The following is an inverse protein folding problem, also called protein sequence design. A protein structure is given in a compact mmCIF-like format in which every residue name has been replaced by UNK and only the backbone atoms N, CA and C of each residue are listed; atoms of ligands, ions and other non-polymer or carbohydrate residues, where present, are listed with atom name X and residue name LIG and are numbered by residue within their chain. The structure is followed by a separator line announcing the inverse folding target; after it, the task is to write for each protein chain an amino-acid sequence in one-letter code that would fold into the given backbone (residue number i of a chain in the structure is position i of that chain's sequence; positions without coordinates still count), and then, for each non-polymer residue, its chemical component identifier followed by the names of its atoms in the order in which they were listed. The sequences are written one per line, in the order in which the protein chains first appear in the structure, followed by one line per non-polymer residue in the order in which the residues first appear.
data_IF_473647134208
#
_entry.id   IF_473647134208
#
_cell.length_a   1.000
_cell.length_b   1.000
_cell.length_c   1.000
_cell.angle_alpha   90.00
_cell.angle_beta   90.00
_cell.angle_gamma   90.00
#
_symmetry.space_group_name_H-M   'P 1'
#
loop_
_entity.id
_entity.type
_entity.pdbx_description
1 polymer ?
#
# COMPACT_ATOMS: atom_id res chain seq x y z
N UNK A 1 -20.21 18.59 37.12
CA UNK A 1 -19.29 19.65 36.09
C UNK A 1 -18.00 18.54 35.64
N UNK A 2 -17.25 17.85 36.78
CA UNK A 2 -16.24 16.89 36.22
C UNK A 2 -16.41 16.06 34.71
N UNK A 3 -18.08 15.63 34.82
CA UNK A 3 -18.42 14.35 33.71
C UNK A 3 -18.41 15.19 32.54
N UNK A 4 -18.98 16.44 32.16
CA UNK A 4 -18.86 17.36 31.36
C UNK A 4 -17.79 17.38 30.63
N UNK A 5 -16.66 18.37 31.18
CA UNK A 5 -15.40 18.53 30.58
C UNK A 5 -14.63 17.38 29.76
N UNK A 6 -14.60 16.16 30.11
CA UNK A 6 -13.90 14.79 29.98
C UNK A 6 -15.09 14.48 28.65
N UNK A 7 -16.54 14.72 28.55
CA UNK A 7 -16.84 14.20 27.14
C UNK A 7 -16.59 14.93 26.16
N UNK A 8 -16.42 16.81 26.49
CA UNK A 8 -16.02 17.95 25.67
C UNK A 8 -14.75 17.32 25.09
N UNK A 9 -13.61 16.98 25.37
CA UNK A 9 -12.06 16.46 25.15
C UNK A 9 -12.08 15.19 24.70
N UNK A 10 -12.87 14.33 24.95
CA UNK A 10 -13.12 13.04 24.33
C UNK A 10 -13.74 13.27 22.87
N UNK A 11 -14.58 14.33 22.93
CA UNK A 11 -15.24 14.84 21.40
C UNK A 11 -14.38 15.40 20.56
N UNK A 12 -13.43 16.36 21.26
CA UNK A 12 -13.14 17.28 20.23
C UNK A 12 -11.58 16.22 19.73
N UNK A 13 -11.17 15.63 20.63
CA UNK A 13 -10.19 14.25 19.95
C UNK A 13 -10.72 13.65 18.92
N UNK A 14 -12.18 12.95 19.13
CA UNK A 14 -12.59 12.19 17.84
C UNK A 14 -13.19 13.68 16.90
N UNK A 15 -13.34 14.76 16.66
CA UNK A 15 -13.73 15.85 15.78
C UNK A 15 -12.30 16.50 15.03
N UNK A 16 -11.36 16.03 15.58
CA UNK A 16 -9.89 16.55 15.26
C UNK A 16 -9.27 15.86 14.10
N UNK A 17 -9.99 14.12 14.01
CA UNK A 17 -9.88 13.33 13.55
C UNK A 17 -10.81 12.84 12.20
N UNK A 18 -12.03 14.17 12.44
CA UNK A 18 -13.17 13.96 11.64
C UNK A 18 -12.95 15.27 10.68
N UNK A 19 -11.99 15.90 10.52
CA UNK A 19 -12.28 17.45 9.94
C UNK A 19 -11.19 17.07 8.92
N UNK A 20 -10.35 16.13 8.52
CA UNK A 20 -9.59 15.46 7.37
C UNK A 20 -10.64 15.02 6.09
N UNK A 21 -10.79 15.88 5.25
CA UNK A 21 -11.55 15.36 3.83
C UNK A 21 -10.42 14.26 3.13
N UNK A 22 -11.01 13.46 2.32
CA UNK A 22 -10.41 12.07 1.94
C UNK A 22 -9.34 12.80 0.92
N UNK A 23 -10.07 13.48 0.06
CA UNK A 23 -8.96 14.71 -0.58
C UNK A 23 -7.46 14.70 0.17
N UNK A 24 -8.04 15.69 1.44
CA UNK A 24 -6.39 16.20 1.88
C UNK A 24 -6.05 15.13 2.53
N UNK A 25 -6.25 14.18 2.87
CA UNK A 25 -5.43 12.83 3.13
C UNK A 25 -4.28 12.19 1.99
N UNK A 26 -5.25 11.90 0.72
CA UNK A 26 -4.73 11.55 -0.31
C UNK A 26 -3.57 12.68 -0.58
N UNK A 27 -3.93 14.12 -0.83
CA UNK A 27 -2.51 14.81 -1.13
C UNK A 27 -1.58 14.78 0.45
N UNK A 28 -1.96 15.02 1.43
CA UNK A 28 -0.78 14.52 2.05
C UNK A 28 -0.30 13.48 1.82
N UNK A 29 -0.33 12.02 1.60
CA UNK A 29 0.38 10.95 1.43
C UNK A 29 1.00 10.91 0.48
N UNK A 30 0.37 11.96 -0.64
CA UNK A 30 1.28 12.29 -2.11
C UNK A 30 2.33 12.90 -2.12
N UNK A 31 2.55 13.93 -0.95
CA UNK A 31 3.30 14.69 -1.01
C UNK A 31 4.25 14.23 -0.10
N UNK A 32 3.88 13.31 0.96
CA UNK A 32 4.88 12.20 1.83
C UNK A 32 5.49 11.28 1.25
N UNK A 33 4.61 10.91 0.57
CA UNK A 33 5.82 9.73 -0.21
C UNK A 33 6.67 9.84 -1.25
N UNK A 34 6.19 11.28 -1.63
CA UNK A 34 7.26 11.74 -2.66
C UNK A 34 8.86 12.22 -1.74
N UNK A 35 8.24 13.07 -0.58
CA UNK A 35 9.72 13.41 0.30
C UNK A 35 10.49 12.62 0.84
N UNK A 36 9.92 11.52 0.73
CA UNK A 36 10.32 9.73 1.43
C UNK A 36 10.98 9.18 0.27
N UNK A 37 10.89 9.28 -1.36
CA UNK A 37 11.60 8.90 -2.23
C UNK A 37 12.45 8.56 -2.73
N UNK A 38 13.12 7.41 -2.86
CA UNK A 38 14.23 6.87 -3.57
C UNK A 38 14.33 7.35 -5.10
N UNK A 39 15.76 7.58 -5.09
CA UNK A 39 15.83 7.93 -6.70
C UNK A 39 16.85 6.88 -7.08
N UNK A 40 16.07 6.00 -8.36
CA UNK A 40 17.32 5.21 -8.73
C UNK A 40 17.38 5.33 -10.48
N UNK A 41 18.75 5.32 -10.84
CA UNK A 41 19.18 5.42 -12.11
C UNK A 41 18.34 4.04 -12.68
N UNK A 42 17.71 4.06 -13.82
CA UNK A 42 17.69 2.72 -14.60
C UNK A 42 18.92 3.00 -15.59
N UNK A 43 18.51 1.58 -16.36
CA UNK A 43 19.73 1.07 -17.57
C UNK A 43 19.44 2.38 -18.50
N UNK A 44 18.53 3.09 -18.74
CA UNK A 44 18.20 4.46 -19.54
C UNK A 44 18.99 5.87 -19.02
N UNK A 45 19.33 5.79 -18.35
CA UNK A 45 20.17 6.76 -17.30
C UNK A 45 18.42 8.41 -17.02
N UNK A 46 17.50 7.60 -16.96
CA UNK A 46 16.34 8.48 -16.74
C UNK A 46 16.53 7.96 -14.94
N UNK A 47 15.94 8.61 -14.18
CA UNK A 47 15.63 8.28 -12.83
C UNK A 47 14.54 8.06 -12.40
N UNK A 48 14.03 6.58 -12.10
CA UNK A 48 12.95 6.16 -11.46
C UNK A 48 12.79 6.56 -9.91
N UNK A 49 11.72 7.52 -9.66
CA UNK A 49 11.18 7.56 -8.46
C UNK A 49 10.64 6.47 -7.64
N UNK A 50 11.34 5.57 -6.57
CA UNK A 50 10.32 4.21 -5.56
C UNK A 50 9.75 5.73 -4.45
N UNK A 51 8.52 5.16 -4.17
CA UNK A 51 7.76 5.74 -3.45
C UNK A 51 7.68 4.87 -2.14
N UNK A 52 8.02 5.93 -1.61
CA UNK A 52 7.55 5.15 0.10
C UNK A 52 6.15 4.48 0.72
N UNK A 53 6.22 3.96 1.44
CA UNK A 53 5.35 3.47 2.45
C UNK A 53 5.62 3.00 3.87
N UNK A 54 4.76 3.94 4.68
CA UNK A 54 5.60 3.76 6.10
C UNK A 54 4.12 3.60 6.94
N UNK A 55 4.19 2.92 7.81
CA UNK A 55 3.10 2.06 8.79
C UNK A 55 2.47 2.83 9.74
N UNK A 56 3.32 4.12 10.06
CA UNK A 56 2.62 5.38 10.74
C UNK A 56 1.73 6.01 9.76
N UNK A 57 1.58 5.53 8.49
CA UNK A 57 0.26 6.26 8.04
C UNK A 57 -1.01 4.97 7.71
N UNK A 58 -0.73 4.18 8.54
CA UNK A 58 -1.91 3.14 8.85
C UNK A 58 -3.42 3.85 8.86
N UNK A 59 -3.53 4.53 10.00
CA UNK A 59 -4.42 5.19 10.06
C UNK A 59 -5.68 5.98 9.07
N UNK A 60 -4.58 6.55 8.14
CA UNK A 60 -4.94 7.41 7.20
C UNK A 60 -5.09 6.41 6.15
N UNK A 61 -4.30 4.97 5.98
CA UNK A 61 -5.20 3.98 4.76
C UNK A 61 -6.57 3.33 4.99
N UNK A 62 -6.44 3.39 6.42
CA UNK A 62 -7.52 2.55 7.11
C UNK A 62 -8.84 3.66 6.76
N UNK A 63 -9.05 4.87 6.84
CA UNK A 63 -9.90 5.48 6.65
C UNK A 63 -10.24 5.54 5.54
N UNK A 64 -9.24 5.74 4.51
CA UNK A 64 -9.20 6.03 2.52
C UNK A 64 -10.00 4.12 2.49
N UNK A 65 -9.70 3.34 2.70
CA UNK A 65 -9.76 1.85 2.59
C UNK A 65 -11.92 1.95 2.29
N UNK A 66 -12.28 3.00 3.71
CA UNK A 66 -13.50 2.89 3.56
C UNK A 66 -14.62 4.12 3.16
N UNK A 67 -13.70 4.83 2.17
CA UNK A 67 -14.14 5.88 1.94
C UNK A 67 -13.96 6.32 0.98
N UNK A 68 -13.23 6.15 -0.08
CA UNK A 68 -12.99 6.35 -1.45
C UNK A 68 -13.90 5.21 -2.10
N UNK A 69 -14.81 5.55 -3.08
CA UNK A 69 -15.35 4.88 -4.78
C UNK A 69 -14.80 3.89 -5.26
N UNK A 70 -15.77 2.84 -5.63
CA UNK A 70 -14.56 2.08 -6.57
C UNK A 70 -14.16 2.92 -8.09
N UNK A 71 -14.36 3.93 -8.17
CA UNK A 71 -13.99 4.67 -9.11
C UNK A 71 -12.88 5.40 -8.59
N UNK A 72 -12.76 5.39 -7.49
CA UNK A 72 -11.63 6.42 -7.12
C UNK A 72 -10.34 4.93 -7.05
N UNK A 73 -11.03 4.21 -6.92
CA UNK A 73 -9.69 3.37 -6.60
C UNK A 73 -8.63 2.68 -7.87
N UNK A 74 -9.77 2.74 -8.69
CA UNK A 74 -9.57 2.54 -10.24
C UNK A 74 -8.45 3.86 -10.78
N UNK A 75 -8.75 5.24 -10.72
CA UNK A 75 -8.36 6.20 -10.76
C UNK A 75 -6.67 5.94 -9.92
N UNK A 76 -6.82 5.75 -8.58
CA UNK A 76 -5.57 5.58 -7.97
C UNK A 76 -4.66 4.30 -8.14
N UNK A 77 -5.24 3.04 -8.69
CA UNK A 77 -4.58 2.02 -9.25
C UNK A 77 -3.28 2.65 -10.59
N UNK A 78 -4.09 3.36 -11.41
CA UNK A 78 -3.53 4.31 -12.56
C UNK A 78 -2.41 5.09 -12.41
N UNK A 79 -2.22 5.39 -11.20
CA UNK A 79 -1.72 6.37 -10.69
C UNK A 79 -0.17 6.35 -10.75
N UNK A 80 1.25 7.17 -11.04
CA UNK A 80 2.27 6.72 -11.54
C UNK A 80 2.85 6.74 -9.49
N UNK A 81 2.77 6.96 -8.62
CA UNK A 81 2.77 7.24 -7.47
C UNK A 81 2.36 5.75 -6.73
N UNK A 82 3.55 4.53 -6.82
CA UNK A 82 3.31 3.34 -6.18
C UNK A 82 2.59 3.12 -4.87
N UNK A 83 2.60 4.25 -4.02
CA UNK A 83 2.04 4.27 -2.63
C UNK A 83 0.31 4.43 -2.97
N UNK A 84 0.17 5.35 -3.31
CA UNK A 84 -0.90 5.17 -4.29
C UNK A 84 -2.21 3.70 -4.64
N UNK A 85 -1.36 3.42 -5.83
CA UNK A 85 -1.53 2.05 -6.10
C UNK A 85 -1.94 1.10 -5.07
N UNK A 86 -0.29 0.85 -4.44
CA UNK A 86 -0.91 0.50 -3.19
C UNK A 86 -2.06 0.05 -2.39
N UNK A 87 -2.32 1.44 -1.99
CA UNK A 87 -3.89 2.11 -1.11
C UNK A 87 -5.06 1.35 -2.22
N UNK A 88 -4.71 1.54 -3.81
CA UNK A 88 -5.76 1.46 -4.27
C UNK A 88 -6.17 -0.36 -4.05
N UNK A 89 -4.91 -1.20 -3.81
CA UNK A 89 -4.92 -2.81 -4.34
C UNK A 89 -5.34 -2.99 -2.77
N UNK A 90 -5.12 -2.57 -1.62
CA UNK A 90 -5.58 -2.98 -0.28
C UNK A 90 -7.05 -2.24 0.04
N UNK A 91 -7.72 -1.28 -1.15
CA UNK A 91 -8.76 -1.09 -0.61
C UNK A 91 -9.90 -2.09 -1.27
N UNK A 92 -9.39 -2.45 -2.52
CA UNK A 92 -10.22 -3.76 -3.62
C UNK A 92 -10.40 -4.94 -2.20
N UNK A 93 -8.83 -5.65 -1.79
CA UNK A 93 -8.71 -6.44 -0.87
C UNK A 93 -9.25 -6.17 0.23
N UNK A 94 -9.60 -5.19 0.65
CA UNK A 94 -10.82 -5.07 1.75
C UNK A 94 -12.37 -4.72 1.44
N UNK A 95 -12.68 -4.68 0.58
CA UNK A 95 -13.87 -5.04 -0.16
C UNK A 95 -14.30 -6.32 -0.69
N UNK A 96 -13.30 -7.42 -1.20
CA UNK A 96 -13.33 -8.61 -1.22
C UNK A 96 -12.07 -9.51 -1.18
N UNK A 97 -12.18 -9.77 0.13
CA UNK A 97 -11.07 -10.32 1.22
C UNK A 97 -11.78 -12.01 0.65
N UNK A 98 -10.76 -12.32 -0.16
CA UNK A 98 -11.09 -13.72 -0.53
C UNK A 98 -10.23 -14.15 -1.30
N UNK A 99 -9.60 -15.28 -1.21
CA UNK A 99 -8.21 -16.26 -1.33
C UNK A 99 -7.99 -15.85 -3.24
N UNK A 100 -8.84 -16.71 -3.67
CA UNK A 100 -8.80 -16.56 -5.08
C UNK A 100 -8.70 -15.20 -5.86
N UNK A 101 -9.24 -14.34 -5.14
CA UNK A 101 -9.33 -12.90 -5.13
C UNK A 101 -7.85 -12.24 -5.20
N UNK A 102 -6.94 -12.61 -4.32
CA UNK A 102 -5.65 -12.51 -3.41
C UNK A 102 -4.81 -12.40 -4.34
N UNK A 103 -5.10 -14.57 -5.04
CA UNK A 103 -4.01 -14.76 -5.53
C UNK A 103 -3.86 -14.34 -7.54
N UNK A 104 -5.42 -13.90 -7.82
CA UNK A 104 -5.74 -13.15 -9.12
C UNK A 104 -4.83 -11.54 -9.13
N UNK A 105 -4.59 -10.77 -8.20
CA UNK A 105 -4.58 -9.98 -8.06
C UNK A 105 -2.74 -10.55 -8.31
N UNK A 106 -2.27 -11.42 -7.24
CA UNK A 106 -0.82 -11.33 -7.06
C UNK A 106 -0.33 -11.86 -8.57
N UNK A 107 -1.21 -13.14 -9.44
CA UNK A 107 -0.85 -13.41 -10.44
C UNK A 107 -0.62 -11.89 -11.59
N UNK A 108 -1.60 -10.91 -11.31
CA UNK A 108 -1.17 -9.85 -12.29
C UNK A 108 -0.02 -8.49 -12.16
N UNK A 109 0.00 -8.99 -10.96
CA UNK A 109 1.19 -8.03 -10.56
C UNK A 109 2.68 -8.59 -10.97
N UNK A 110 2.70 -10.15 -10.75
CA UNK A 110 4.10 -10.77 -11.32
C UNK A 110 3.93 -10.75 -12.96
N UNK A 111 2.68 -10.53 -13.23
CA UNK A 111 2.88 -10.69 -14.57
C UNK A 111 3.07 -9.31 -15.70
N UNK A 112 2.72 -7.75 -14.99
CA UNK A 112 2.71 -6.77 -14.97
C UNK A 112 4.07 -6.21 -15.12
N UNK A 113 4.47 -4.83 -15.43
CA UNK A 113 5.57 -4.06 -15.29
C UNK A 113 6.09 -4.09 -13.87
N UNK A 114 7.23 -4.19 -13.44
CA UNK A 114 7.71 -4.35 -12.19
C UNK A 114 7.54 -2.61 -11.67
N UNK A 115 6.42 -2.49 -10.57
CA UNK A 115 6.87 -1.06 -9.96
C UNK A 115 7.63 -1.91 -8.28
N UNK A 116 8.22 -0.61 -7.98
CA UNK A 116 9.01 -1.01 -6.86
C UNK A 116 8.10 0.18 -5.37
N UNK A 117 8.56 -0.18 -4.37
CA UNK A 117 8.41 0.57 -3.41
C UNK A 117 9.27 0.73 -2.20
N UNK A 118 9.56 1.50 -1.01
CA UNK A 118 10.11 1.39 -0.11
C UNK A 118 9.42 1.35 0.98
N UNK A 119 9.88 0.57 2.01
CA UNK A 119 8.64 0.74 2.79
C UNK A 119 9.82 0.74 4.71
N UNK A 120 9.27 1.44 5.44
CA UNK A 120 9.93 1.73 6.22
C UNK A 120 9.22 3.14 6.63
N UNK A 121 9.25 3.78 7.52
CA UNK A 121 9.49 5.13 8.36
C UNK A 121 10.23 6.05 8.66
N UNK A 122 11.67 5.27 8.59
CA UNK A 122 12.87 5.92 9.07
C UNK A 122 13.99 5.76 8.34
N UNK A 123 14.55 6.18 7.53
CA UNK A 123 15.51 5.93 6.48
C UNK A 123 15.10 4.77 5.60
N UNK A 124 15.47 4.77 4.22
CA UNK A 124 14.96 3.71 3.41
C UNK A 124 16.00 2.23 3.37
N UNK A 125 15.71 1.35 3.83
CA UNK A 125 16.17 0.03 4.26
C UNK A 125 15.80 -1.51 3.59
N UNK A 126 14.41 -1.28 2.84
CA UNK A 126 14.52 -2.20 1.91
C UNK A 126 13.28 -1.68 0.34
N UNK A 127 14.05 -1.74 -0.39
CA UNK A 127 13.28 -1.64 -1.46
C UNK A 127 12.78 -3.19 -1.95
N UNK A 128 11.51 -3.03 -2.12
CA UNK A 128 10.86 -4.10 -2.63
C UNK A 128 9.73 -3.86 -4.33
N UNK A 129 9.51 -5.16 -4.62
CA UNK A 129 8.41 -5.03 -6.01
C UNK A 129 7.43 -5.01 -4.99
N UNK A 130 6.23 -4.18 -5.67
CA UNK A 130 4.66 -4.02 -5.24
C UNK A 130 4.18 -5.78 -5.23
N UNK A 131 4.61 -6.60 -6.10
CA UNK A 131 4.10 -7.83 -5.83
C UNK A 131 4.66 -8.54 -4.58
N UNK A 132 6.20 -8.25 -4.56
CA UNK A 132 6.45 -9.10 -3.04
C UNK A 132 6.01 -8.51 -2.05
N UNK A 133 5.49 -6.96 -2.07
CA UNK A 133 4.87 -6.25 -0.69
C UNK A 133 3.93 -6.87 -0.50
N UNK A 134 2.60 -7.19 -1.55
CA UNK A 134 1.40 -7.71 -1.98
C UNK A 134 1.22 -9.22 -1.15
N UNK A 135 2.43 -9.93 -1.36
CA UNK A 135 2.51 -10.77 -0.81
C UNK A 135 2.67 -11.27 0.59
N UNK A 136 3.21 -10.25 0.77
CA UNK A 136 3.92 -9.97 2.20
C UNK A 136 2.00 -9.64 3.28
N UNK A 137 1.70 -8.69 2.65
CA UNK A 137 0.23 -8.22 3.09
C UNK A 137 -0.66 -9.39 3.11
N UNK A 138 -0.66 -10.15 2.28
CA UNK A 138 -1.95 -11.09 2.04
C UNK A 138 -1.34 -12.63 2.38
N UNK A 139 -0.06 -12.88 3.52
CA UNK A 139 1.08 -13.94 3.86
C UNK A 139 0.54 -13.98 5.55
N UNK A 140 0.69 -12.37 5.77
CA UNK A 140 0.65 -12.15 7.41
C UNK A 140 -0.06 -11.20 8.00
N UNK A 141 -1.19 -11.22 8.61
CA UNK A 141 -1.92 -9.96 9.68
C UNK A 141 -0.83 -8.84 9.71
N UNK A 142 -1.20 -7.95 9.08
CA UNK A 142 -0.52 -6.48 9.11
C UNK A 142 -1.56 -5.52 9.46
N UNK A 143 -1.01 -4.27 9.84
CA UNK A 143 -1.81 -2.78 10.67
C UNK A 143 -2.13 -2.49 8.80
N UNK A 144 -2.05 -3.13 7.84
CA UNK A 144 -2.22 -1.74 6.70
C UNK A 144 -3.64 -2.89 6.03
N UNK A 145 -3.54 -4.46 6.21
CA UNK A 145 -4.79 -5.39 5.86
C UNK A 145 -4.71 -6.70 6.58
N UNK A 146 -6.03 -7.15 6.91
CA UNK A 146 -6.03 -8.45 7.57
C UNK A 146 -6.49 -9.48 6.64
N UNK A 147 -5.63 -10.66 6.05
CA UNK A 147 -6.54 -11.60 5.54
C UNK A 147 -7.85 -12.23 6.07
N UNK A 148 -8.61 -12.85 5.89
CA UNK A 148 -9.57 -13.80 6.22
C UNK A 148 -9.57 -15.16 5.74
N UNK A 149 -8.12 -15.36 4.98
CA UNK A 149 -7.48 -16.92 4.48
C UNK A 149 -6.25 -16.66 5.04
N UNK A 150 -5.58 -17.75 4.74
CA UNK A 150 -4.45 -18.55 4.74
C UNK A 150 -3.68 -18.46 3.51
N UNK A 151 -2.57 -18.50 3.18
CA UNK A 151 -1.74 -19.30 2.28
C UNK A 151 -1.04 -20.73 2.73
N UNK A 152 -0.86 -21.61 2.49
CA UNK A 152 0.02 -22.29 2.67
C UNK A 152 1.27 -22.21 2.03
N UNK A 153 2.39 -22.66 3.28
CA UNK A 153 3.79 -22.74 2.56
C UNK A 153 3.95 -22.47 1.26
N UNK A 154 3.57 -23.98 0.74
CA UNK A 154 4.09 -24.61 -0.75
C UNK A 154 3.50 -23.10 -1.97
N UNK A 155 2.11 -22.49 -1.49
CA UNK A 155 1.82 -21.15 -2.10
C UNK A 155 2.41 -20.34 -1.91
N UNK A 156 3.17 -20.15 -1.10
CA UNK A 156 4.06 -18.67 -0.53
C UNK A 156 5.30 -18.72 -1.38
N UNK A 157 6.09 -19.78 -1.23
CA UNK A 157 7.43 -20.45 -1.89
C UNK A 157 7.19 -20.86 -3.05
N UNK A 158 6.36 -20.51 -4.30
CA UNK A 158 5.85 -20.88 -5.40
C UNK A 158 5.66 -19.21 -5.88
N UNK A 159 4.71 -18.24 -5.37
CA UNK A 159 4.91 -16.86 -5.40
C UNK A 159 6.14 -15.97 -5.36
N UNK A 160 7.05 -16.60 -4.11
CA UNK A 160 8.25 -15.88 -4.08
C UNK A 160 9.34 -15.96 -4.92
N UNK A 161 9.06 -17.24 -5.65
CA UNK A 161 9.99 -17.85 -6.85
C UNK A 161 10.02 -17.38 -8.23
N UNK A 162 8.51 -17.44 -7.81
CA UNK A 162 7.86 -16.60 -9.33
C UNK A 162 7.89 -14.93 -9.41
N UNK A 163 7.96 -14.48 -9.02
CA UNK A 163 8.37 -12.72 -8.38
C UNK A 163 9.71 -13.28 -8.55
N UNK A 164 10.81 -13.81 -7.70
CA UNK A 164 12.53 -13.43 -8.02
C UNK A 164 12.39 -13.50 -9.74
N UNK A 165 11.72 -14.52 -10.22
CA UNK A 165 12.34 -14.53 -11.73
C UNK A 165 11.73 -13.39 -12.67
N UNK A 166 10.99 -12.82 -12.26
CA UNK A 166 9.83 -11.53 -13.06
C UNK A 166 11.14 -10.36 -12.84
N UNK A 167 11.37 -10.03 -11.29
CA UNK A 167 12.09 -9.17 -11.70
C UNK A 167 13.77 -9.66 -11.72
N UNK A 168 13.83 -10.52 -12.22
CA UNK A 168 15.59 -10.61 -13.07
C UNK A 168 15.24 -10.32 -14.09
N UNK A 169 13.82 -10.70 -14.90
CA UNK A 169 14.17 -10.70 -16.40
C UNK A 169 13.76 -9.10 -16.73
N UNK A 170 13.36 -8.35 -15.54
CA UNK A 170 13.24 -7.02 -15.92
C UNK A 170 14.55 -6.30 -15.41
N UNK A 171 15.37 -6.77 -14.67
CA UNK A 171 16.89 -6.12 -14.33
C UNK A 171 18.03 -7.09 -15.73
N UNK A 172 17.14 -7.41 -16.48
CA UNK A 172 18.07 -8.28 -17.68
C UNK A 172 17.64 -6.98 -18.85
N UNK A 173 16.32 -6.47 -18.80
CA UNK A 173 16.11 -5.66 -20.16
C UNK A 173 16.35 -4.41 -19.53
#
# INVERSE_FOLDING_TARGET
MRNLILIVFVLVSMLAHSQKDKESILEELKSETISGSIRFPNKTGSTKIVYKICEEWSENIEFLKTHITDYEIEELEKNENATLNVIALVSKLERKNEKEYAIEILNTLIETEVKYISTGCYDAISTMSIAYYFLFLISDSYLIFKPKFELSKEEKQDFENRILIAEREYLRD
#
